data_IF_928530973626
#
_entry.id   IF_928530973626
#
_cell.length_a   1.000
_cell.length_b   1.000
_cell.length_c   1.000
_cell.angle_alpha   90.00
_cell.angle_beta   90.00
_cell.angle_gamma   90.00
#
_symmetry.space_group_name_H-M   'P 1'
#
loop_
_entity.id
_entity.type
_entity.pdbx_description
1 polymer ?
#
# COMPACT_ATOMS: atom_id res chain seq x y z
N UNK A 1 -32.14 -88.25 48.29
CA UNK A 1 -33.34 -87.39 47.35
C UNK A 1 -32.29 -85.82 47.22
N UNK A 2 -31.80 -85.79 46.40
CA UNK A 2 -30.74 -85.10 45.19
C UNK A 2 -31.46 -83.83 45.10
N UNK A 3 -30.17 -82.86 45.19
CA UNK A 3 -30.68 -81.26 45.04
C UNK A 3 -29.13 -81.38 44.09
N UNK A 4 -29.09 -80.91 43.00
CA UNK A 4 -28.68 -80.49 42.14
C UNK A 4 -28.05 -78.71 41.78
N UNK A 5 -26.70 -78.98 42.31
CA UNK A 5 -26.35 -77.26 42.12
C UNK A 5 -25.62 -76.92 41.14
N UNK A 6 -26.34 -75.99 40.63
CA UNK A 6 -26.05 -74.95 39.08
C UNK A 6 -24.87 -74.06 38.78
N UNK A 7 -23.78 -74.67 38.84
CA UNK A 7 -22.62 -73.33 38.65
C UNK A 7 -22.82 -72.38 37.33
N UNK A 8 -22.88 -71.19 37.88
CA UNK A 8 -22.98 -70.33 37.01
C UNK A 8 -21.00 -69.69 36.56
N UNK A 9 -21.62 -69.53 35.38
CA UNK A 9 -19.84 -69.62 34.77
C UNK A 9 -20.17 -67.61 34.66
N UNK A 10 -18.99 -67.36 35.46
CA UNK A 10 -18.53 -65.66 35.23
C UNK A 10 -17.97 -65.04 34.17
N UNK A 11 -18.73 -64.95 33.61
CA UNK A 11 -18.38 -63.58 32.26
C UNK A 11 -17.55 -62.52 32.46
N UNK A 12 -16.23 -62.85 32.49
CA UNK A 12 -14.94 -61.56 32.59
C UNK A 12 -14.85 -61.12 31.60
N UNK A 13 -15.73 -59.67 32.13
CA UNK A 13 -16.29 -58.90 30.82
C UNK A 13 -14.36 -58.11 30.94
N UNK A 14 -13.57 -58.17 29.90
CA UNK A 14 -12.32 -57.46 29.79
C UNK A 14 -12.40 -55.91 29.10
N UNK A 15 -12.44 -54.97 29.51
CA UNK A 15 -12.60 -53.95 29.29
C UNK A 15 -10.90 -53.37 28.40
N UNK A 16 -10.80 -53.52 27.51
CA UNK A 16 -9.93 -52.86 26.88
C UNK A 16 -9.95 -51.30 26.82
N UNK A 17 -9.24 -50.88 27.59
CA UNK A 17 -8.59 -49.14 27.46
C UNK A 17 -8.13 -49.03 26.26
N UNK A 18 -8.63 -48.61 25.20
CA UNK A 18 -7.69 -48.14 23.85
C UNK A 18 -7.66 -46.68 24.63
N UNK A 19 -5.95 -46.18 24.96
CA UNK A 19 -5.58 -45.32 25.01
C UNK A 19 -4.96 -44.81 23.50
N UNK A 20 -5.88 -43.69 23.03
CA UNK A 20 -5.51 -42.85 21.87
C UNK A 20 -4.44 -42.23 22.37
N UNK A 21 -3.81 -42.23 21.95
CA UNK A 21 -2.28 -41.40 22.13
C UNK A 21 -2.61 -40.12 20.97
N UNK A 22 -3.08 -39.11 21.83
CA UNK A 22 -3.16 -37.71 20.65
C UNK A 22 -2.10 -36.98 20.16
N UNK A 23 -1.61 -37.21 19.09
CA UNK A 23 -0.64 -37.53 18.47
C UNK A 23 -0.60 -35.35 18.55
N UNK A 24 0.62 -35.48 19.86
CA UNK A 24 0.84 -33.81 19.98
C UNK A 24 1.13 -33.03 18.81
N UNK A 25 0.83 -32.23 17.84
CA UNK A 25 1.03 -31.17 16.86
C UNK A 25 2.69 -30.53 17.48
N UNK A 26 3.82 -30.67 16.69
CA UNK A 26 4.90 -29.93 16.42
C UNK A 26 4.60 -28.98 16.86
N UNK A 27 5.13 -28.38 17.87
CA UNK A 27 4.88 -26.90 18.12
C UNK A 27 5.42 -26.13 17.22
N UNK A 28 4.15 -24.82 16.86
CA UNK A 28 5.02 -24.14 15.51
C UNK A 28 6.46 -23.28 16.10
N UNK A 29 6.81 -23.24 14.91
CA UNK A 29 8.59 -22.31 15.06
C UNK A 29 8.70 -21.78 15.63
N UNK A 30 9.45 -20.73 16.51
CA UNK A 30 9.44 -19.46 17.03
C UNK A 30 9.47 -18.48 15.97
N UNK A 31 8.51 -17.28 16.43
CA UNK A 31 8.55 -15.92 15.41
C UNK A 31 9.63 -15.17 15.22
N UNK A 32 10.36 -15.29 14.02
CA UNK A 32 11.56 -14.21 14.50
C UNK A 32 10.72 -12.49 13.37
N UNK A 33 11.67 -11.47 14.13
CA UNK A 33 11.46 -10.11 13.33
C UNK A 33 12.29 -10.30 11.94
N UNK A 34 12.01 -9.74 11.00
CA UNK A 34 13.09 -9.15 9.99
C UNK A 34 12.90 -7.18 9.51
N UNK A 35 13.64 -7.05 8.78
CA UNK A 35 13.48 -5.52 9.22
C UNK A 35 14.05 -5.24 7.71
N UNK A 36 13.67 -4.60 6.86
CA UNK A 36 14.53 -3.77 5.71
C UNK A 36 14.60 -2.42 5.85
N UNK A 37 15.52 -1.65 5.61
CA UNK A 37 15.59 -0.28 5.76
C UNK A 37 16.31 0.30 4.19
N UNK A 38 15.44 1.43 3.62
CA UNK A 38 15.64 1.99 2.38
C UNK A 38 16.20 3.16 2.66
N UNK A 39 17.22 3.47 2.65
CA UNK A 39 17.00 5.33 2.45
C UNK A 39 16.78 6.23 1.61
N UNK A 40 16.46 5.85 0.65
CA UNK A 40 15.87 6.62 -0.63
C UNK A 40 15.01 5.78 -1.61
N UNK A 41 13.90 6.13 -1.52
CA UNK A 41 13.18 5.81 -2.26
C UNK A 41 11.67 6.85 -2.13
N UNK A 42 10.67 6.97 -3.71
CA UNK A 42 9.74 8.04 -3.62
C UNK A 42 10.29 9.33 -2.43
N UNK A 43 11.77 9.81 -2.60
CA UNK A 43 12.40 11.03 -2.03
C UNK A 43 12.62 10.73 -0.37
N UNK A 44 12.73 9.58 0.14
CA UNK A 44 12.14 9.36 1.41
C UNK A 44 12.68 8.05 1.99
N UNK A 45 12.92 8.08 3.34
CA UNK A 45 13.10 6.79 4.08
C UNK A 45 12.03 5.52 3.89
N UNK A 46 12.18 4.83 3.43
CA UNK A 46 11.32 3.21 3.84
C UNK A 46 11.72 2.48 5.03
N UNK A 47 11.57 2.27 5.60
CA UNK A 47 11.42 1.13 6.97
C UNK A 47 10.37 -0.12 6.80
N UNK A 48 10.08 -1.35 6.58
CA UNK A 48 9.32 -2.29 6.34
C UNK A 48 9.75 -3.15 7.66
N UNK A 49 8.81 -3.71 8.79
CA UNK A 49 9.25 -4.89 9.47
C UNK A 49 8.10 -5.53 9.54
N UNK A 50 8.40 -7.07 9.51
CA UNK A 50 8.02 -8.35 9.50
C UNK A 50 8.03 -9.00 10.07
N UNK A 51 6.90 -9.75 10.48
CA UNK A 51 7.44 -10.97 11.94
C UNK A 51 6.45 -12.27 11.62
N UNK A 52 7.43 -13.18 11.47
CA UNK A 52 7.45 -14.73 11.31
C UNK A 52 7.90 -15.73 11.70
N UNK A 53 7.39 -17.45 11.00
CA UNK A 53 8.33 -18.31 11.45
C UNK A 53 9.33 -18.51 10.81
N UNK A 54 9.22 -18.04 9.18
CA UNK A 54 9.81 -18.70 8.23
C UNK A 54 10.73 -17.21 7.92
N UNK A 55 12.38 -17.08 7.87
CA UNK A 55 12.79 -16.10 7.78
C UNK A 55 13.31 -15.91 6.43
N UNK A 56 13.16 -16.92 5.47
CA UNK A 56 13.37 -16.79 3.97
C UNK A 56 12.35 -16.44 3.58
N UNK A 57 11.01 -16.17 3.86
CA UNK A 57 9.92 -16.60 3.21
C UNK A 57 9.84 -14.22 3.79
N UNK A 58 10.23 -14.31 4.71
CA UNK A 58 10.19 -12.95 5.31
C UNK A 58 10.98 -12.23 4.80
N UNK A 59 12.38 -12.21 4.06
CA UNK A 59 13.10 -11.66 3.22
C UNK A 59 12.58 -11.60 1.84
N UNK A 60 12.06 -12.80 1.20
CA UNK A 60 11.09 -12.33 0.08
C UNK A 60 10.04 -11.06 0.21
N UNK A 61 9.48 -11.85 1.05
CA UNK A 61 8.24 -10.37 1.47
C UNK A 61 9.01 -9.10 1.33
N UNK A 62 9.95 -8.45 1.98
CA UNK A 62 10.51 -7.53 2.29
C UNK A 62 11.73 -7.24 1.00
N UNK A 63 12.03 -7.70 0.40
CA UNK A 63 12.60 -7.60 -1.08
C UNK A 63 11.50 -7.44 -2.27
N UNK A 64 9.79 -8.04 -2.39
CA UNK A 64 9.37 -7.80 -3.02
C UNK A 64 8.02 -6.43 -3.17
N UNK A 65 8.57 -6.14 -1.56
CA UNK A 65 7.73 -5.01 -1.08
C UNK A 65 8.92 -3.61 -1.46
N UNK A 66 10.11 -3.82 -1.12
CA UNK A 66 10.63 -2.59 -1.58
C UNK A 66 11.25 -2.11 -3.63
N UNK A 67 10.75 -4.11 -4.08
CA UNK A 67 10.30 -4.04 -5.41
C UNK A 67 9.32 -2.52 -6.03
N UNK A 68 8.34 -2.79 -5.40
CA UNK A 68 6.93 -2.24 -5.44
C UNK A 68 7.22 -0.89 -5.44
N UNK A 69 7.71 -0.71 -4.58
CA UNK A 69 8.42 0.80 -3.87
C UNK A 69 8.97 1.68 -5.00
N UNK A 70 9.78 1.12 -5.48
CA UNK A 70 10.68 1.30 -6.69
C UNK A 70 9.65 1.54 -7.83
N UNK A 71 8.86 0.71 -8.26
CA UNK A 71 8.04 0.57 -9.13
C UNK A 71 7.49 1.56 -9.28
N UNK A 72 6.15 1.67 -8.10
CA UNK A 72 5.49 3.16 -7.72
C UNK A 72 6.31 4.24 -8.27
N UNK A 73 7.36 4.43 -7.45
CA UNK A 73 8.10 5.65 -7.60
C UNK A 73 8.78 5.98 -9.37
N UNK A 74 8.85 4.71 -10.09
CA UNK A 74 8.93 5.47 -11.30
C UNK A 74 7.79 5.81 -12.63
N UNK A 75 6.93 5.32 -11.66
CA UNK A 75 5.47 5.73 -12.46
C UNK A 75 4.61 6.75 -11.74
N UNK A 76 4.75 6.93 -10.84
CA UNK A 76 4.38 8.21 -10.10
C UNK A 76 5.37 9.33 -9.82
N UNK A 77 6.17 9.47 -9.84
CA UNK A 77 7.28 10.62 -10.26
C UNK A 77 7.10 12.14 -10.63
N UNK A 78 6.97 13.08 -10.75
CA UNK A 78 7.39 14.16 -11.77
C UNK A 78 8.20 14.97 -11.77
N UNK A 79 9.38 14.63 -10.87
CA UNK A 79 10.83 15.06 -10.95
C UNK A 79 11.69 14.36 -12.28
N UNK A 80 11.29 13.20 -12.81
CA UNK A 80 11.82 12.72 -14.34
C UNK A 80 10.79 12.07 -15.35
N UNK A 81 10.86 12.00 -16.05
CA UNK A 81 9.97 11.16 -17.25
C UNK A 81 9.45 9.98 -16.69
N UNK A 82 8.01 9.89 -16.25
CA UNK A 82 7.35 9.08 -16.32
C UNK A 82 6.23 8.96 -16.61
N UNK A 83 5.20 7.98 -16.39
CA UNK A 83 3.80 7.73 -16.97
C UNK A 83 2.89 9.44 -16.45
N UNK A 84 3.17 10.11 -15.38
CA UNK A 84 2.61 10.84 -14.70
C UNK A 84 3.46 12.34 -15.62
N UNK A 85 4.17 12.69 -15.55
CA UNK A 85 4.69 13.18 -16.22
C UNK A 85 4.52 13.41 -17.67
N UNK A 86 4.39 12.18 -18.54
CA UNK A 86 3.65 12.30 -19.77
C UNK A 86 2.30 12.63 -19.95
N UNK A 87 1.55 11.98 -18.65
CA UNK A 87 0.00 12.76 -18.24
C UNK A 87 -0.26 14.06 -18.47
N UNK A 88 0.63 14.68 -17.47
CA UNK A 88 0.97 16.10 -17.63
C UNK A 88 0.82 16.68 -18.70
N UNK A 89 1.87 16.53 -19.15
CA UNK A 89 2.89 16.93 -20.74
C UNK A 89 1.27 17.09 -21.73
N UNK A 90 0.06 15.88 -22.12
CA UNK A 90 -0.76 16.15 -22.78
C UNK A 90 -1.91 16.44 -22.20
N UNK A 91 -1.78 17.53 -21.38
CA UNK A 91 -2.96 18.00 -21.16
C UNK A 91 -3.66 19.09 -22.24
N UNK A 92 -5.07 18.56 -22.00
CA UNK A 92 -5.80 19.73 -23.55
C UNK A 92 -5.92 18.56 -24.71
N UNK A 93 -5.12 17.53 -24.76
CA UNK A 93 -4.88 16.58 -25.79
C UNK A 93 -6.32 15.49 -26.02
N UNK A 94 -7.04 15.94 -24.60
CA UNK A 94 -8.00 14.55 -24.49
C UNK A 94 -8.04 13.66 -23.25
N UNK A 95 -8.50 12.02 -23.81
CA UNK A 95 -8.37 11.28 -22.57
C UNK A 95 -7.09 10.72 -23.13
N UNK A 96 -6.10 10.83 -21.84
CA UNK A 96 -4.77 9.47 -22.16
C UNK A 96 -4.99 8.14 -21.37
N UNK A 97 -4.64 7.17 -21.84
CA UNK A 97 -4.56 5.74 -20.96
C UNK A 97 -3.22 6.10 -19.98
N UNK A 98 -3.99 5.83 -18.88
CA UNK A 98 -2.32 5.89 -17.86
C UNK A 98 -2.50 4.25 -16.90
N UNK A 99 -1.42 3.88 -16.46
CA UNK A 99 -1.42 2.67 -15.82
C UNK A 99 -2.19 2.59 -15.04
N UNK A 100 -2.43 1.32 -14.04
CA UNK A 100 -3.77 1.20 -13.08
C UNK A 100 -3.35 1.71 -12.00
N UNK A 101 -2.00 1.56 -11.31
CA UNK A 101 -1.90 2.68 -9.96
C UNK A 101 -1.82 4.02 -10.08
N UNK A 102 -1.69 4.83 -11.62
CA UNK A 102 -1.52 6.04 -11.45
C UNK A 102 -3.19 6.67 -11.45
N UNK A 103 -4.19 5.66 -12.47
CA UNK A 103 -5.45 5.73 -12.28
C UNK A 103 -5.69 5.40 -11.17
N UNK A 104 -5.49 4.66 -9.82
CA UNK A 104 -6.12 4.22 -8.33
C UNK A 104 -5.76 5.36 -7.67
N UNK A 105 -4.61 6.11 -7.95
CA UNK A 105 -3.90 7.03 -6.74
C UNK A 105 -4.87 8.00 -7.22
N UNK A 106 -5.10 8.54 -8.20
CA UNK A 106 -5.73 9.99 -9.17
C UNK A 106 -7.05 9.59 -8.41
N UNK A 107 -7.92 8.88 -8.95
CA UNK A 107 -9.04 8.43 -8.31
C UNK A 107 -9.30 8.84 -6.50
N UNK A 108 -8.38 8.06 -5.59
CA UNK A 108 -8.14 8.56 -4.36
C UNK A 108 -7.81 9.81 -4.22
N UNK A 109 -7.03 10.65 -4.96
CA UNK A 109 -6.68 11.62 -4.75
C UNK A 109 -7.77 13.20 -4.90
N UNK A 110 -8.99 12.72 -6.02
CA UNK A 110 -9.85 13.73 -6.37
C UNK A 110 -11.25 13.43 -5.11
N UNK A 111 -10.95 11.53 -4.98
CA UNK A 111 -12.24 11.96 -3.44
C UNK A 111 -12.02 12.59 -2.51
N UNK A 112 -10.44 12.74 -2.06
CA UNK A 112 -10.06 13.33 -0.94
C UNK A 112 -10.11 14.92 -1.42
N UNK A 113 -10.29 15.39 -2.40
CA UNK A 113 -10.42 16.38 -3.16
C UNK A 113 -11.78 17.22 -2.91
N UNK A 114 -12.91 15.75 -3.27
CA UNK A 114 -14.48 16.22 -2.82
C UNK A 114 -14.25 16.30 -1.36
N UNK A 115 -13.72 15.48 -0.26
CA UNK A 115 -14.31 14.92 1.08
C UNK A 115 -13.89 16.03 1.95
N UNK A 116 -12.81 17.08 1.47
CA UNK A 116 -12.02 18.00 2.01
C UNK A 116 -12.54 19.80 1.53
N UNK A 117 -12.75 19.73 0.20
CA UNK A 117 -14.17 20.85 -0.01
C UNK A 117 -12.98 21.18 -1.14
N UNK A 118 -11.76 20.55 -1.48
CA UNK A 118 -10.17 20.77 -1.76
C UNK A 118 -9.23 21.81 -1.28
N UNK A 119 -9.57 21.30 0.42
CA UNK A 119 -8.13 21.75 0.90
C UNK A 119 -7.15 20.51 0.59
N UNK A 120 -7.31 19.61 -0.34
CA UNK A 120 -6.76 18.56 -0.68
C UNK A 120 -7.06 18.62 -2.35
N UNK A 121 -5.80 19.13 -2.97
CA UNK A 121 -6.25 19.20 -4.38
C UNK A 121 -4.90 18.79 -5.36
N UNK A 122 -5.05 17.25 -5.93
CA UNK A 122 -3.48 16.89 -6.61
C UNK A 122 -3.50 18.27 -7.74
N UNK A 123 -4.61 18.62 -7.80
CA UNK A 123 -3.91 19.62 -9.42
C UNK A 123 -3.54 20.84 -8.80
N UNK A 124 -3.12 21.20 -7.24
CA UNK A 124 -2.07 22.12 -6.97
C UNK A 124 -0.91 22.11 -7.44
N UNK A 125 -0.16 21.03 -8.20
CA UNK A 125 0.95 21.34 -9.12
C UNK A 125 1.22 21.91 -10.23
N UNK A 126 0.01 22.66 -10.49
CA UNK A 126 0.03 23.71 -11.91
C UNK A 126 0.21 25.15 -11.33
N UNK A 127 -0.14 25.40 -9.85
CA UNK A 127 0.65 26.64 -8.99
C UNK A 127 1.59 25.98 -8.59
N UNK A 128 1.94 25.07 -7.66
CA UNK A 128 3.21 24.79 -6.70
C UNK A 128 4.41 24.90 -7.46
N UNK A 129 4.66 24.72 -8.80
CA UNK A 129 5.79 24.92 -9.28
C UNK A 129 6.06 26.20 -10.04
N UNK A 130 5.36 26.95 -9.47
CA UNK A 130 5.72 28.63 -9.61
C UNK A 130 6.69 28.75 -8.56
N UNK A 131 6.65 28.44 -7.33
CA UNK A 131 7.84 28.24 -6.19
C UNK A 131 8.75 27.77 -6.55
N UNK A 132 10.13 28.33 -6.60
CA UNK A 132 11.55 27.45 -6.27
C UNK A 132 12.24 27.88 -5.32
N UNK A 133 12.31 26.48 -4.65
CA UNK A 133 12.64 26.73 -3.41
C UNK A 133 14.43 26.38 -3.44
N UNK A 134 15.06 25.63 -4.27
CA UNK A 134 16.06 25.45 -4.83
C UNK A 134 17.31 26.92 -4.95
N UNK A 135 16.62 27.47 -5.69
CA UNK A 135 17.31 29.07 -6.07
C UNK A 135 17.43 29.69 -4.77
N UNK A 136 18.18 29.87 -5.21
CA UNK A 136 19.05 31.21 -3.75
C UNK A 136 19.63 32.86 -4.36
N UNK A 137 18.35 33.75 -3.68
CA UNK A 137 17.58 33.58 -3.06
C UNK A 137 15.85 32.77 -3.38
N UNK A 138 15.15 31.97 -2.70
CA UNK A 138 14.34 31.19 -3.40
C UNK A 138 13.28 32.49 -3.98
N UNK A 139 13.04 31.63 -5.20
CA UNK A 139 11.98 32.58 -5.89
C UNK A 139 10.86 32.74 -5.68
N UNK A 140 9.33 33.65 -4.98
CA UNK A 140 8.34 33.79 -5.01
C UNK A 140 7.85 34.72 -6.22
N UNK A 141 6.86 33.69 -6.15
CA UNK A 141 6.03 34.73 -7.67
C UNK A 141 5.41 35.49 -7.65
N UNK A 142 4.97 36.41 -8.73
CA UNK A 142 4.46 37.67 -8.52
C UNK A 142 2.92 37.09 -7.87
N UNK A 143 1.83 37.78 -7.43
CA UNK A 143 0.63 37.74 -7.24
C UNK A 143 -0.03 37.43 -8.44
N UNK A 144 0.40 38.22 -9.72
CA UNK A 144 -0.34 37.88 -10.70
C UNK A 144 -0.13 36.13 -11.52
N UNK A 145 0.90 36.39 -11.34
CA UNK A 145 1.12 34.40 -12.08
C UNK A 145 0.98 33.70 -11.08
N UNK A 146 0.72 34.06 -9.65
CA UNK A 146 -0.14 33.18 -8.84
C UNK A 146 -1.70 32.93 -9.03
N UNK A 147 -2.16 33.67 -9.04
CA UNK A 147 -4.01 34.01 -9.77
C UNK A 147 -4.03 33.62 -11.25
N UNK A 148 -3.01 33.70 -12.00
CA UNK A 148 -3.60 32.48 -13.26
C UNK A 148 -2.79 30.85 -12.80
N UNK A 149 -2.06 30.90 -12.14
CA UNK A 149 -1.91 29.46 -12.04
C UNK A 149 -3.09 28.92 -11.39
N UNK A 150 -3.50 29.35 -10.70
CA UNK A 150 -4.62 29.66 -9.04
C UNK A 150 -5.81 28.73 -10.43
N UNK A 151 -6.20 29.81 -11.38
CA UNK A 151 -7.28 29.12 -13.09
C UNK A 151 -7.01 27.80 -12.87
N UNK A 152 -5.93 27.10 -13.15
CA UNK A 152 -5.83 25.57 -13.54
C UNK A 152 -5.85 24.56 -12.48
N UNK A 153 -5.96 25.41 -10.90
CA UNK A 153 -6.33 24.22 -9.83
C UNK A 153 -7.86 24.06 -9.91
N UNK A 154 -8.58 23.22 -9.29
CA UNK A 154 -9.13 22.60 -9.23
C UNK A 154 -9.69 20.98 -9.73
N UNK A 155 -10.25 19.98 -8.65
CA UNK A 155 -9.47 18.49 -8.67
C UNK A 155 -11.69 18.15 -9.59
N UNK A 156 -12.51 19.51 -9.34
CA UNK A 156 -13.31 18.95 -10.25
C UNK A 156 -13.38 18.71 -11.95
N UNK A 157 -12.01 19.36 -12.41
CA UNK A 157 -12.07 19.71 -13.67
C UNK A 157 -11.16 18.42 -14.39
N UNK A 158 -10.61 17.49 -13.25
CA UNK A 158 -9.91 16.10 -13.70
C UNK A 158 -11.22 15.04 -14.47
N UNK A 159 -10.90 14.86 -15.66
CA UNK A 159 -11.99 13.48 -16.01
C UNK A 159 -11.63 12.21 -15.60
N UNK A 160 -11.93 11.39 -15.29
CA UNK A 160 -11.14 10.05 -15.13
C UNK A 160 -12.66 9.19 -15.28
N UNK A 161 -11.89 7.95 -16.55
CA UNK A 161 -12.96 6.94 -16.71
C UNK A 161 -11.70 5.78 -16.59
N UNK A 162 -12.81 5.01 -15.38
CA UNK A 162 -12.26 3.84 -14.86
C UNK A 162 -12.03 2.74 -15.33
N UNK A 163 -13.45 2.56 -15.97
CA UNK A 163 -13.72 1.51 -17.31
C UNK A 163 -12.67 1.67 -18.79
N UNK A 164 -12.21 2.76 -19.20
CA UNK A 164 -11.27 3.14 -20.27
C UNK A 164 -10.09 2.78 -19.50
N UNK A 165 -9.94 3.28 -18.38
CA UNK A 165 -8.42 3.70 -18.42
C UNK A 165 -7.73 4.47 -17.99
N UNK A 166 -8.58 5.82 -18.58
CA UNK A 166 -7.98 6.92 -19.69
C UNK A 166 -8.12 8.42 -18.24
N UNK A 167 -7.06 9.04 -18.06
CA UNK A 167 -7.33 10.24 -17.69
C UNK A 167 -7.41 11.68 -18.32
N UNK A 168 -8.22 12.74 -18.38
CA UNK A 168 -8.33 13.42 -19.18
C UNK A 168 -8.30 15.01 -18.60
N UNK A 169 -7.30 15.69 -18.64
CA UNK A 169 -6.53 17.09 -17.93
C UNK A 169 -7.09 18.37 -19.10
N UNK A 170 -7.65 19.41 -18.70
CA UNK A 170 -7.62 20.36 -18.92
C UNK A 170 -6.33 21.13 -19.37
N UNK A 171 -6.24 21.37 -20.31
CA UNK A 171 -5.07 22.17 -21.13
C UNK A 171 -4.23 23.06 -19.87
N UNK A 172 -3.20 22.95 -19.68
CA UNK A 172 -2.24 23.41 -18.84
C UNK A 172 -2.43 23.15 -17.50
N UNK A 173 -3.57 22.48 -17.10
CA UNK A 173 -3.48 21.78 -15.98
C UNK A 173 -2.32 20.66 -15.67
N UNK A 174 -1.92 20.64 -14.27
CA UNK A 174 -0.58 19.45 -14.01
C UNK A 174 -1.34 19.24 -12.39
N UNK A 175 -1.00 17.59 -12.71
CA UNK A 175 -0.97 16.90 -11.57
C UNK A 175 -0.35 16.43 -11.12
N UNK A 176 0.14 16.39 -9.25
CA UNK A 176 1.00 15.73 -8.59
C UNK A 176 0.88 15.18 -7.30
N UNK A 177 1.36 14.07 -7.24
CA UNK A 177 1.05 12.93 -6.34
C UNK A 177 1.86 13.01 -4.82
N UNK A 178 2.64 14.58 -4.51
CA UNK A 178 3.78 14.18 -3.26
C UNK A 178 2.91 13.82 -2.29
N UNK A 179 1.55 14.39 -2.26
CA UNK A 179 0.79 14.39 -0.76
C UNK A 179 0.21 13.02 -0.59
N UNK A 180 0.67 11.65 -1.51
CA UNK A 180 -0.63 10.98 -1.24
C UNK A 180 -0.25 9.63 -1.89
N UNK A 181 1.03 9.75 -2.81
CA UNK A 181 1.85 8.53 -3.66
C UNK A 181 2.36 7.74 -2.34
N UNK A 182 3.45 8.25 -1.38
CA UNK A 182 3.42 7.32 -0.26
C UNK A 182 3.00 6.58 0.48
N UNK A 183 1.45 7.01 0.75
CA UNK A 183 0.48 6.72 1.75
C UNK A 183 -0.29 5.25 0.74
N UNK A 184 -0.52 5.77 -0.66
CA UNK A 184 -0.21 4.59 -1.67
C UNK A 184 0.39 3.53 -1.72
N UNK A 185 1.80 3.24 -2.01
CA UNK A 185 2.59 2.69 -1.97
C UNK A 185 3.10 1.99 -0.32
N UNK A 186 2.53 2.42 0.68
CA UNK A 186 2.52 1.60 1.87
C UNK A 186 1.14 0.85 1.85
N UNK A 187 0.06 1.31 1.40
CA UNK A 187 -0.92 0.18 1.17
C UNK A 187 -0.86 -0.88 0.58
N UNK A 188 -0.30 -0.81 -1.02
CA UNK A 188 0.47 -1.89 -1.58
C UNK A 188 1.12 -2.54 -1.06
N UNK A 189 2.21 -2.21 -0.70
CA UNK A 189 3.31 -2.84 0.73
C UNK A 189 2.36 -3.94 1.36
N UNK A 190 1.60 -3.24 2.37
CA UNK A 190 0.74 -4.06 3.00
C UNK A 190 0.16 -5.43 2.44
N UNK A 191 -0.48 -4.23 1.51
CA UNK A 191 -1.35 -5.95 0.71
C UNK A 191 -0.55 -6.84 0.05
N UNK A 192 0.62 -6.80 -0.31
CA UNK A 192 2.06 -7.94 -0.48
C UNK A 192 1.83 -8.50 0.80
N UNK A 193 2.14 -7.76 1.96
CA UNK A 193 2.78 -8.59 3.34
C UNK A 193 1.53 -9.71 3.53
N UNK A 194 -0.26 -8.80 3.29
CA UNK A 194 -1.12 -9.71 3.76
C UNK A 194 -1.32 -10.82 2.79
N UNK A 195 -1.22 -10.93 1.64
CA UNK A 195 -1.32 -11.93 0.77
C UNK A 195 -0.20 -13.06 1.16
N UNK A 196 0.92 -12.97 1.55
CA UNK A 196 1.94 -13.79 1.82
C UNK A 196 1.98 -14.29 3.47
N UNK A 197 0.69 -14.23 3.60
CA UNK A 197 0.02 -14.93 5.33
C UNK A 197 0.76 -14.16 6.26
N UNK A 198 1.30 -12.96 6.22
CA UNK A 198 1.86 -12.86 7.27
C UNK A 198 0.66 -11.41 8.12
N UNK A 199 0.72 -11.74 9.95
CA UNK A 199 0.39 -11.03 10.69
C UNK A 199 0.33 -9.93 11.25
N UNK A 200 1.57 -9.79 11.27
CA UNK A 200 2.57 -8.94 12.31
C UNK A 200 3.33 -7.90 11.28
N UNK A 201 3.12 -6.85 11.40
CA UNK A 201 4.05 -6.23 10.31
C UNK A 201 4.29 -4.39 10.73
N UNK A 202 5.04 -3.70 10.36
CA UNK A 202 4.63 -2.44 9.98
C UNK A 202 5.31 -2.09 8.57
N UNK A 203 4.92 -0.94 8.19
CA UNK A 203 5.35 -0.19 7.08
C UNK A 203 5.14 1.12 7.54
N UNK A 204 6.80 1.87 7.32
CA UNK A 204 6.55 3.20 7.44
C UNK A 204 7.76 3.96 6.36
N UNK A 205 6.93 4.34 5.76
CA UNK A 205 7.75 5.44 4.43
C UNK A 205 7.74 7.15 5.20
N UNK A 206 8.45 7.76 5.76
CA UNK A 206 8.79 8.79 6.37
C UNK A 206 7.57 9.66 6.98
N UNK A 207 7.18 8.63 7.46
CA UNK A 207 5.80 9.11 8.46
C UNK A 207 4.63 8.80 7.76
N UNK A 208 4.32 8.47 6.55
CA UNK A 208 3.28 7.37 6.23
C UNK A 208 3.71 6.16 6.76
N UNK A 209 2.81 5.43 7.91
CA UNK A 209 2.83 4.89 8.81
C UNK A 209 1.51 3.79 8.53
N UNK A 210 1.74 2.18 8.17
CA UNK A 210 0.39 1.06 8.55
C UNK A 210 0.92 -0.08 9.54
N UNK A 211 0.55 -0.42 10.22
CA UNK A 211 0.72 -1.43 11.22
C UNK A 211 -0.21 -2.78 11.12
N UNK A 212 -0.08 -3.89 11.17
CA UNK A 212 -1.05 -4.93 11.07
C UNK A 212 -0.59 -5.93 12.29
N UNK A 213 -1.52 -6.59 13.37
CA UNK A 213 -0.77 -7.44 14.55
C UNK A 213 -1.45 -6.59 15.63
N UNK A 214 -1.24 -7.65 16.60
CA UNK A 214 -1.69 -7.20 18.20
C UNK A 214 -0.01 -6.85 18.88
N UNK A 215 -0.18 -6.13 19.78
CA UNK A 215 0.87 -5.69 20.46
C UNK A 215 0.64 -6.89 21.80
#
# INVERSE_FOLDING_TARGET
>A
RGGVSRRAPLLGLLCALSVTALAQEPAAPPAVSRTRRVDRVMGSELTIEVIGPEPEALERVLDECVAEFRRLEDELTDWRPSPLTSLNDAAGEGPRPVPPDLLGVLEVGLTWGERTGGAFDVTFAGVGRLWDFKRQPPLVPSPEAIAEGLKLVGYQKVRLDRAAGTVDLPRGMRVGLGGIAQGWAVDRAMSIILRSGIRDAIVNCSGDVKALGKK
#
